data_IF_972308122837
#
_entry.id   IF_972308122837
#
_cell.length_a   1.000
_cell.length_b   1.000
_cell.length_c   1.000
_cell.angle_alpha   90.00
_cell.angle_beta   90.00
_cell.angle_gamma   90.00
#
_symmetry.space_group_name_H-M   'P 1'
#
loop_
_entity.id
_entity.type
_entity.pdbx_description
1 polymer ?
#
# COMPACT_ATOMS: atom_id res chain seq x y z
N UNK A 1 20.01 -3.87 -21.03
CA UNK A 1 20.19 -2.63 -19.67
C UNK A 1 20.74 -3.22 -19.09
N UNK A 2 21.60 -2.33 -17.96
CA UNK A 2 22.32 -2.63 -17.07
C UNK A 2 21.12 -3.49 -15.58
N UNK A 3 21.15 -4.38 -15.17
CA UNK A 3 20.91 -5.30 -14.26
C UNK A 3 21.37 -3.91 -13.33
N UNK A 4 20.88 -3.28 -12.24
CA UNK A 4 20.64 -2.69 -10.69
C UNK A 4 21.58 -3.48 -10.35
N UNK A 5 23.11 -2.52 -9.82
CA UNK A 5 24.17 -3.22 -9.34
C UNK A 5 23.64 -3.51 -7.65
N UNK A 6 22.79 -3.01 -7.10
CA UNK A 6 22.08 -3.46 -5.54
C UNK A 6 20.68 -3.99 -5.83
N UNK A 7 20.36 -4.83 -5.38
CA UNK A 7 18.58 -5.25 -5.45
C UNK A 7 17.77 -4.88 -4.23
N UNK A 8 16.59 -4.82 -4.48
CA UNK A 8 15.80 -3.38 -3.86
C UNK A 8 15.76 -4.40 -2.17
N UNK A 9 15.80 -6.00 -2.35
CA UNK A 9 15.51 -6.61 -1.40
C UNK A 9 16.91 -6.86 -0.66
N UNK A 10 18.20 -6.41 -0.76
CA UNK A 10 19.41 -6.70 -0.17
C UNK A 10 20.12 -5.31 0.22
N UNK A 11 20.19 -6.14 1.78
CA UNK A 11 20.96 -4.73 2.54
C UNK A 11 22.41 -4.43 1.52
N UNK A 12 22.42 -3.36 1.65
CA UNK A 12 23.65 -2.78 0.96
C UNK A 12 24.70 -1.44 1.85
N UNK A 13 25.56 -1.45 1.56
CA UNK A 13 26.66 -0.63 2.08
C UNK A 13 27.72 0.35 0.96
N UNK A 14 27.10 1.81 0.94
CA UNK A 14 28.21 2.42 -0.70
C UNK A 14 28.84 3.30 0.20
N UNK A 15 30.33 3.11 -0.20
CA UNK A 15 31.33 4.68 0.21
C UNK A 15 31.01 5.60 -0.65
N UNK A 16 30.92 6.63 0.01
CA UNK A 16 31.15 8.40 -0.80
C UNK A 16 31.53 9.44 -0.20
N UNK A 17 31.02 10.39 -0.76
CA UNK A 17 31.51 11.71 -0.35
C UNK A 17 30.41 12.10 -0.54
N UNK A 18 29.72 13.03 0.57
CA UNK A 18 28.13 13.79 0.97
C UNK A 18 28.76 15.40 0.82
N UNK A 19 27.41 15.66 0.29
CA UNK A 19 27.07 17.23 0.82
C UNK A 19 25.51 17.53 0.79
N UNK A 20 25.59 18.97 1.47
CA UNK A 20 24.08 19.44 1.22
C UNK A 20 24.23 20.18 -0.41
N UNK A 21 23.17 20.48 -1.27
CA UNK A 21 22.78 21.03 -2.66
C UNK A 21 23.24 22.20 -1.68
N UNK A 22 24.32 23.27 -2.93
CA UNK A 22 24.49 24.61 -2.38
C UNK A 22 25.98 24.51 -1.57
N UNK A 23 26.06 23.59 -0.89
CA UNK A 23 27.43 23.68 0.49
C UNK A 23 28.52 23.51 0.06
N UNK A 24 29.58 24.10 0.53
CA UNK A 24 30.46 24.26 0.14
C UNK A 24 31.29 22.56 0.59
N UNK A 25 30.94 22.35 1.54
CA UNK A 25 31.98 21.42 2.47
C UNK A 25 31.00 19.91 1.86
N UNK A 26 32.48 18.83 2.08
CA UNK A 26 32.40 17.57 2.10
C UNK A 26 32.37 16.40 2.57
N UNK A 27 31.71 15.91 3.16
CA UNK A 27 31.98 14.60 4.00
C UNK A 27 32.08 13.31 3.23
N UNK A 28 33.08 12.50 4.00
CA UNK A 28 33.33 11.38 3.59
C UNK A 28 32.32 10.45 4.33
N UNK A 29 31.74 9.35 4.10
CA UNK A 29 31.06 8.25 4.69
C UNK A 29 30.62 7.22 3.86
N UNK A 30 29.76 6.23 4.91
CA UNK A 30 29.41 5.37 4.43
C UNK A 30 27.68 5.44 4.47
N UNK A 31 26.65 4.96 3.20
CA UNK A 31 25.32 4.42 3.11
C UNK A 31 24.92 3.65 3.47
N UNK A 32 24.63 2.95 4.71
CA UNK A 32 23.69 1.20 4.98
C UNK A 32 22.77 1.51 4.62
N UNK A 33 22.00 0.53 4.04
CA UNK A 33 20.56 -0.14 3.95
C UNK A 33 20.10 -0.96 4.61
N UNK A 34 19.18 -1.31 5.28
CA UNK A 34 18.49 -2.41 5.88
C UNK A 34 17.14 -2.47 6.09
N UNK A 35 16.71 -3.46 6.16
CA UNK A 35 15.30 -3.96 6.25
C UNK A 35 14.28 -2.44 6.98
N UNK A 36 14.76 -2.13 7.82
CA UNK A 36 14.40 -0.78 8.96
C UNK A 36 15.03 -0.03 8.91
N UNK A 37 15.79 0.32 7.93
CA UNK A 37 16.87 1.59 8.39
C UNK A 37 17.90 2.06 7.07
N UNK A 38 17.48 3.35 6.62
CA UNK A 38 18.72 3.91 5.94
C UNK A 38 19.24 4.92 6.62
N UNK A 39 20.64 4.58 7.06
CA UNK A 39 22.01 5.37 7.16
C UNK A 39 23.14 5.54 6.78
N UNK A 40 23.02 7.03 6.81
CA UNK A 40 24.46 7.53 5.93
C UNK A 40 25.37 8.02 7.74
N UNK A 41 26.45 7.40 7.51
CA UNK A 41 27.39 7.21 8.76
C UNK A 41 28.47 8.17 8.19
N UNK A 42 28.81 9.69 8.99
CA UNK A 42 29.79 10.68 8.50
C UNK A 42 31.15 10.35 9.31
N UNK A 43 32.33 10.37 9.19
CA UNK A 43 33.22 11.40 9.69
C UNK A 43 33.42 12.79 9.33
N UNK A 44 32.39 13.40 10.60
CA UNK A 44 31.88 14.85 10.12
C UNK A 44 30.77 15.07 10.13
N UNK A 45 30.29 16.64 9.97
CA UNK A 45 28.48 16.89 10.32
C UNK A 45 28.45 17.72 9.22
N UNK A 46 27.49 17.98 8.60
CA UNK A 46 26.90 19.32 7.80
C UNK A 46 27.02 20.82 8.07
N UNK A 47 26.68 21.04 9.64
CA UNK A 47 26.86 22.50 10.76
C UNK A 47 28.51 22.40 10.61
N UNK A 48 28.42 24.11 10.86
CA UNK A 48 29.50 24.69 10.98
C UNK A 48 29.32 24.82 12.81
N UNK A 49 29.92 24.03 13.12
CA UNK A 49 29.76 24.00 14.70
C UNK A 49 30.86 25.07 15.01
N UNK A 50 31.79 25.57 14.48
CA UNK A 50 32.80 27.01 14.70
C UNK A 50 31.96 28.37 15.92
N UNK A 51 30.44 28.38 15.47
CA UNK A 51 30.03 29.29 16.06
C UNK A 51 29.32 29.58 16.93
N UNK A 52 28.60 28.54 17.08
CA UNK A 52 28.09 27.98 18.71
C UNK A 52 28.24 26.58 19.65
N UNK A 53 29.10 26.73 20.75
CA UNK A 53 29.78 25.76 21.57
C UNK A 53 28.44 24.88 22.39
N UNK A 54 27.63 25.42 22.51
CA UNK A 54 26.78 25.40 23.67
C UNK A 54 25.45 24.99 23.52
N UNK A 55 24.73 24.84 22.57
CA UNK A 55 23.17 24.36 22.17
C UNK A 55 23.33 23.35 22.29
N UNK A 56 22.85 22.30 23.12
CA UNK A 56 22.56 21.00 22.77
C UNK A 56 21.05 21.08 21.83
N UNK A 57 20.74 21.54 21.25
CA UNK A 57 20.14 21.42 19.99
C UNK A 57 20.51 20.92 18.73
N UNK A 58 20.15 20.40 18.23
CA UNK A 58 20.53 20.11 16.77
C UNK A 58 20.18 21.39 16.07
N UNK A 59 21.16 22.39 15.61
CA UNK A 59 20.65 23.47 14.72
C UNK A 59 19.32 22.69 13.26
N UNK A 60 18.62 23.77 13.29
CA UNK A 60 17.61 23.26 12.14
C UNK A 60 18.07 23.58 11.01
N UNK A 61 19.24 22.43 10.27
CA UNK A 61 19.94 22.34 9.51
C UNK A 61 18.86 21.82 8.17
N UNK A 62 18.31 22.37 7.05
CA UNK A 62 17.64 21.35 6.38
C UNK A 62 18.34 20.66 5.35
N UNK A 63 18.22 19.14 5.90
CA UNK A 63 18.71 17.82 5.67
C UNK A 63 17.52 17.13 5.10
N UNK A 64 16.32 18.58 3.91
CA UNK A 64 15.48 17.18 3.10
C UNK A 64 16.28 17.08 2.31
N UNK A 65 17.40 16.95 1.50
CA UNK A 65 18.29 16.50 0.48
C UNK A 65 20.02 16.73 0.50
N UNK A 66 20.24 15.19 0.51
CA UNK A 66 21.90 14.70 0.79
C UNK A 66 22.42 14.84 -0.53
N UNK A 67 23.17 15.62 -1.12
CA UNK A 67 24.31 14.90 -2.64
C UNK A 67 25.37 14.04 -2.27
N UNK A 68 25.42 12.84 -2.82
CA UNK A 68 26.42 11.63 -2.73
C UNK A 68 27.32 11.86 -4.02
N UNK A 69 28.46 11.13 -4.42
CA UNK A 69 28.93 10.50 -5.12
C UNK A 69 29.98 9.24 -4.67
N UNK A 70 29.00 8.55 -5.10
CA UNK A 70 29.46 7.03 -4.90
C UNK A 70 31.38 6.65 -5.22
N UNK A 71 32.40 5.83 -4.79
CA UNK A 71 33.56 5.88 -5.27
C UNK A 71 33.39 5.11 -7.30
N UNK A 72 32.61 4.73 -7.44
CA UNK A 72 32.28 4.52 -9.29
C UNK A 72 31.37 5.71 -9.81
N UNK A 73 31.76 6.85 -9.44
CA UNK A 73 31.30 8.23 -9.67
C UNK A 73 30.02 8.20 -9.99
N UNK A 74 28.94 7.42 -9.34
CA UNK A 74 27.62 7.35 -9.94
C UNK A 74 27.02 8.31 -8.46
N UNK A 75 25.82 9.49 -9.34
CA UNK A 75 25.19 10.43 -7.99
C UNK A 75 24.30 10.07 -7.02
N UNK A 76 23.79 10.48 -6.21
CA UNK A 76 22.83 9.96 -5.56
C UNK A 76 22.37 10.89 -4.48
N UNK A 77 20.97 10.70 -4.51
CA UNK A 77 20.46 11.88 -2.97
C UNK A 77 19.32 11.18 -2.26
N UNK A 78 20.19 11.20 -1.33
CA UNK A 78 18.90 10.84 -0.17
C UNK A 78 18.39 12.08 0.66
N UNK A 79 16.79 11.46 0.47
CA UNK A 79 16.01 12.22 0.67
C UNK A 79 14.98 12.19 2.10
N UNK A 80 14.53 13.64 2.86
CA UNK A 80 14.35 13.54 4.27
C UNK A 80 14.89 13.34 5.00
N UNK A 81 16.13 13.58 4.86
CA UNK A 81 17.52 13.03 5.88
C UNK A 81 17.26 14.03 7.06
N UNK A 82 17.65 13.59 8.79
CA UNK A 82 17.61 13.84 9.61
C UNK A 82 18.61 13.34 10.58
N UNK A 83 19.51 13.97 11.91
CA UNK A 83 20.28 13.32 12.67
C UNK A 83 19.74 12.87 13.49
N UNK A 84 20.37 11.21 13.76
CA UNK A 84 19.80 10.91 14.90
C UNK A 84 21.23 10.88 16.19
N UNK A 85 22.22 10.83 16.06
CA UNK A 85 23.03 10.99 16.66
C UNK A 85 24.54 11.66 16.00
N UNK A 86 24.84 12.85 17.03
CA UNK A 86 25.99 13.44 16.86
C UNK A 86 27.24 13.18 17.86
N UNK A 87 28.67 12.99 17.35
CA UNK A 87 29.38 13.06 18.71
C UNK A 87 30.82 13.63 18.27
N UNK A 88 31.16 14.47 18.88
CA UNK A 88 32.45 15.14 18.92
C UNK A 88 33.53 14.78 19.93
N UNK A 89 34.41 13.60 19.52
CA UNK A 89 35.43 13.80 20.58
C UNK A 89 36.87 14.61 20.79
N UNK A 90 37.38 14.96 21.68
CA UNK A 90 38.27 16.07 21.98
C UNK A 90 39.44 14.95 22.68
N UNK A 91 40.59 14.81 21.74
CA UNK A 91 42.00 14.26 22.35
C UNK A 91 42.61 15.15 23.14
N UNK A 92 43.04 14.79 24.55
CA UNK A 92 44.13 15.94 25.33
C UNK A 92 45.23 15.67 24.97
N UNK A 93 45.45 14.94 24.30
CA UNK A 93 47.20 14.75 24.10
C UNK A 93 47.29 15.15 22.52
N UNK A 94 45.92 14.89 21.45
CA UNK A 94 46.10 15.45 20.15
C UNK A 94 45.02 16.55 20.12
N UNK A 95 45.75 17.62 19.18
CA UNK A 95 44.72 19.24 19.28
C UNK A 95 43.89 18.39 17.69
N UNK A 96 43.29 17.61 18.10
CA UNK A 96 42.20 17.33 17.10
C UNK A 96 40.98 16.82 17.69
N UNK A 97 40.18 17.73 17.23
CA UNK A 97 38.41 17.69 17.04
C UNK A 97 37.61 16.38 16.20
N UNK A 98 37.51 15.03 16.46
CA UNK A 98 36.83 14.52 15.65
C UNK A 98 35.66 14.43 15.68
N UNK A 99 34.89 14.42 14.65
CA UNK A 99 33.58 14.85 14.75
C UNK A 99 32.95 13.90 13.93
N UNK A 100 31.88 12.71 14.37
CA UNK A 100 31.24 11.45 13.68
C UNK A 100 29.48 12.34 13.92
N UNK A 101 28.89 11.61 12.84
CA UNK A 101 27.25 11.74 13.05
C UNK A 101 26.58 10.96 12.04
N UNK A 102 25.59 10.02 12.45
CA UNK A 102 24.66 9.26 11.77
C UNK A 102 23.25 10.30 11.19
N UNK A 103 23.35 9.67 9.92
CA UNK A 103 21.79 10.90 9.78
C UNK A 103 20.72 9.21 9.11
N UNK A 104 19.77 9.67 9.60
CA UNK A 104 18.84 8.96 9.01
C UNK A 104 18.02 9.32 8.10
N UNK A 105 17.49 7.92 6.70
CA UNK A 105 17.37 8.73 5.66
C UNK A 105 15.93 7.90 5.17
N UNK A 106 14.76 8.76 4.82
CA UNK A 106 13.50 7.91 3.85
C UNK A 106 13.76 7.35 2.84
N UNK A 107 14.64 8.01 1.79
CA UNK A 107 14.54 7.88 0.58
C UNK A 107 16.20 7.15 -0.22
N UNK A 108 16.28 7.29 -1.52
CA UNK A 108 17.85 7.15 -1.85
C UNK A 108 17.54 6.88 -3.40
N UNK A 109 17.69 8.14 -4.06
CA UNK A 109 17.85 7.76 -5.48
C UNK A 109 19.23 7.52 -6.52
N UNK A 110 19.48 6.66 -6.43
CA UNK A 110 20.69 6.15 -6.97
C UNK A 110 20.50 6.67 -8.62
N UNK A 111 22.09 7.08 -8.79
CA UNK A 111 22.01 7.46 -10.30
C UNK A 111 21.03 9.15 -10.56
N UNK A 112 20.90 9.93 -9.67
CA UNK A 112 20.54 11.62 -9.85
C UNK A 112 20.91 12.28 -8.75
N UNK A 113 20.88 13.33 -9.22
CA UNK A 113 21.06 14.54 -8.49
C UNK A 113 19.87 15.62 -8.11
N UNK A 114 19.01 15.24 -6.90
CA UNK A 114 17.60 16.14 -7.28
C UNK A 114 18.19 17.35 -6.48
N UNK A 115 16.85 18.60 -6.67
CA UNK A 115 17.19 19.86 -6.32
C UNK A 115 16.72 19.89 -4.91
N UNK A 116 15.55 19.19 -4.62
CA UNK A 116 14.37 19.48 -3.76
C UNK A 116 13.95 17.85 -3.62
N UNK A 117 13.10 17.92 -2.70
CA UNK A 117 12.32 16.82 -2.52
C UNK A 117 10.91 16.34 -3.31
N UNK A 118 10.58 17.74 -3.60
CA UNK A 118 9.47 18.39 -4.63
C UNK A 118 9.78 17.98 -6.22
N UNK A 119 10.90 17.85 -6.65
CA UNK A 119 11.51 17.96 -8.13
C UNK A 119 10.53 16.99 -8.89
N UNK A 120 9.96 17.90 -9.63
CA UNK A 120 8.97 17.20 -10.89
C UNK A 120 9.91 16.72 -12.67
N UNK A 121 11.24 15.78 -12.00
CA UNK A 121 11.64 15.17 -13.30
C UNK A 121 12.37 14.21 -13.98
N UNK A 122 10.89 12.97 -13.20
CA UNK A 122 10.88 12.00 -13.66
C UNK A 122 10.09 11.87 -14.59
N UNK A 123 10.19 10.98 -15.70
CA UNK A 123 9.46 11.06 -17.18
C UNK A 123 8.17 9.83 -16.87
N UNK A 124 8.67 8.58 -16.14
CA UNK A 124 8.26 7.30 -15.87
C UNK A 124 9.04 6.70 -14.42
N UNK A 125 8.74 5.81 -14.12
CA UNK A 125 8.57 4.86 -13.07
C UNK A 125 8.27 3.43 -13.96
N UNK A 126 8.80 2.42 -13.72
CA UNK A 126 8.69 1.02 -13.51
C UNK A 126 9.06 0.66 -12.28
N UNK A 127 8.52 -0.87 -12.02
CA UNK A 127 7.70 -1.24 -10.62
C UNK A 127 7.51 -2.66 -11.21
N UNK A 128 8.65 -3.61 -10.42
CA UNK A 128 7.89 -5.07 -10.01
C UNK A 128 7.08 -5.15 -9.13
N UNK A 129 6.12 -6.42 -9.39
CA UNK A 129 4.99 -6.92 -8.72
C UNK A 129 5.06 -8.26 -8.43
N UNK A 130 5.24 -8.98 -7.16
CA UNK A 130 5.61 -10.19 -7.18
C UNK A 130 4.19 -11.18 -7.40
N UNK A 131 4.51 -11.87 -8.20
CA UNK A 131 3.80 -12.86 -9.10
C UNK A 131 2.76 -12.30 -10.13
N UNK A 132 3.02 -11.16 -10.65
CA UNK A 132 2.91 -10.35 -12.17
C UNK A 132 2.20 -11.17 -12.98
N UNK A 133 3.79 -12.22 -13.18
CA UNK A 133 3.85 -12.60 -14.10
C UNK A 133 2.92 -13.70 -14.50
N UNK A 134 2.72 -14.30 -12.99
CA UNK A 134 1.30 -15.35 -12.84
C UNK A 134 0.41 -14.84 -12.77
N UNK A 135 -0.42 -14.17 -12.14
CA UNK A 135 -1.22 -13.38 -12.83
C UNK A 135 -1.82 -12.82 -14.23
N UNK A 136 -0.85 -12.40 -14.98
CA UNK A 136 -1.49 -12.19 -16.25
C UNK A 136 -1.44 -13.31 -16.77
N UNK A 137 -1.13 -14.46 -16.28
CA UNK A 137 -1.03 -16.31 -16.83
C UNK A 137 -0.15 -16.00 -18.35
N UNK A 138 0.68 -15.08 -18.86
CA UNK A 138 1.37 -15.20 -20.33
C UNK A 138 2.34 -15.95 -19.66
N UNK A 139 2.10 -17.33 -20.44
CA UNK A 139 3.60 -18.47 -21.27
C UNK A 139 4.44 -18.08 -21.92
N UNK A 140 5.56 -16.85 -21.58
CA UNK A 140 6.36 -16.53 -23.11
C UNK A 140 7.24 -18.17 -23.69
N UNK A 141 7.40 -19.07 -22.59
CA UNK A 141 7.99 -20.12 -22.76
C UNK A 141 7.32 -21.22 -23.30
N UNK A 142 7.56 -22.35 -24.76
CA UNK A 142 7.56 -23.38 -24.90
C UNK A 142 8.94 -24.26 -25.20
N UNK A 143 8.87 -25.53 -24.39
CA UNK A 143 9.79 -26.65 -24.93
C UNK A 143 9.00 -27.55 -25.32
N UNK A 144 10.29 -27.87 -26.41
CA UNK A 144 9.90 -29.01 -26.99
C UNK A 144 11.05 -29.83 -26.98
N UNK A 145 11.26 -31.29 -26.72
CA UNK A 145 12.33 -32.02 -26.30
C UNK A 145 11.61 -33.43 -27.06
N UNK A 146 13.18 -33.83 -27.68
CA UNK A 146 12.96 -35.16 -28.22
C UNK A 146 13.95 -35.81 -27.68
N UNK A 147 14.19 -36.69 -26.55
CA UNK A 147 15.64 -36.96 -25.99
C UNK A 147 15.81 -38.12 -26.50
N UNK A 148 17.11 -38.53 -26.54
CA UNK A 148 17.90 -37.08 -26.05
C UNK A 148 19.18 -36.64 -26.83
N UNK A 149 18.29 -36.47 -28.00
CA UNK A 149 18.74 -35.81 -29.16
C UNK A 149 18.81 -34.18 -29.39
N UNK A 150 17.63 -34.01 -29.06
CA UNK A 150 18.00 -32.06 -28.84
C UNK A 150 16.73 -31.55 -27.93
N UNK A 151 16.65 -30.25 -27.17
CA UNK A 151 15.64 -29.90 -26.77
C UNK A 151 15.46 -28.19 -27.60
N UNK A 152 14.48 -27.63 -27.66
CA UNK A 152 14.30 -26.44 -28.50
C UNK A 152 13.54 -25.81 -27.28
N UNK A 153 13.86 -24.94 -27.12
CA UNK A 153 13.45 -23.46 -26.11
C UNK A 153 12.98 -22.48 -27.05
N UNK A 154 11.49 -22.12 -27.46
CA UNK A 154 11.35 -20.85 -27.83
C UNK A 154 10.78 -20.04 -26.53
N UNK A 155 11.08 -18.60 -26.85
CA UNK A 155 10.20 -17.43 -26.59
C UNK A 155 9.80 -16.61 -27.22
N UNK A 156 8.59 -16.61 -26.73
CA UNK A 156 7.69 -15.64 -27.21
C UNK A 156 7.69 -14.38 -26.49
N UNK A 157 7.76 -13.09 -27.31
CA UNK A 157 7.47 -11.74 -26.38
C UNK A 157 6.19 -11.54 -25.78
N UNK A 158 5.11 -11.41 -24.82
CA UNK A 158 4.52 -11.05 -24.73
C UNK A 158 3.89 -9.67 -24.93
N UNK A 159 2.28 -9.54 -25.82
CA UNK A 159 2.36 -8.43 -26.15
C UNK A 159 2.24 -7.03 -24.95
N UNK A 160 2.41 -5.95 -25.21
CA UNK A 160 2.73 -4.79 -24.41
C UNK A 160 1.00 -4.43 -23.94
N UNK A 161 0.68 -4.66 -22.97
CA UNK A 161 -0.51 -3.75 -22.55
C UNK A 161 -0.57 -2.46 -22.14
N UNK A 162 -1.57 -2.01 -22.64
CA UNK A 162 -1.65 -0.28 -22.41
C UNK A 162 -2.78 0.42 -22.17
N UNK A 163 -2.98 0.81 -20.94
CA UNK A 163 -4.17 1.37 -20.03
C UNK A 163 -4.06 2.53 -20.12
N UNK A 164 -4.92 3.34 -20.54
CA UNK A 164 -5.32 5.50 -20.27
C UNK A 164 -6.30 5.09 -19.06
N UNK A 165 -5.59 5.78 -18.28
CA UNK A 165 -6.18 6.06 -16.61
C UNK A 165 -7.07 7.93 -16.62
N UNK A 166 -5.87 8.88 -17.01
CA UNK A 166 -6.62 10.34 -16.65
C UNK A 166 -5.25 11.24 -17.22
N UNK A 167 -5.61 12.43 -16.75
CA UNK A 167 -4.30 13.89 -17.68
C UNK A 167 -3.74 13.62 -16.13
N UNK A 168 -3.78 12.98 -14.55
CA UNK A 168 -3.40 13.16 -13.61
C UNK A 168 -1.73 11.93 -13.65
N UNK A 169 -2.99 11.35 -13.96
CA UNK A 169 -2.24 9.72 -14.32
C UNK A 169 -1.14 9.24 -15.66
N UNK A 170 -1.81 9.11 -16.40
CA UNK A 170 -1.27 9.39 -18.13
C UNK A 170 -1.49 7.85 -17.92
N UNK A 171 -0.69 7.10 -18.94
CA UNK A 171 -0.48 5.71 -19.22
C UNK A 171 0.03 4.55 -18.29
N UNK A 172 -0.57 3.67 -18.22
CA UNK A 172 0.25 2.85 -16.99
C UNK A 172 0.36 1.56 -18.34
N UNK A 173 1.69 1.00 -18.60
CA UNK A 173 1.83 -0.27 -19.48
C UNK A 173 2.50 -1.44 -18.57
N UNK A 174 1.89 -2.58 -18.70
CA UNK A 174 2.66 -4.16 -18.76
C UNK A 174 3.32 -4.44 -19.69
N UNK A 175 4.54 -4.37 -19.76
CA UNK A 175 5.31 -4.96 -20.35
C UNK A 175 6.37 -6.12 -20.24
N UNK A 176 6.61 -6.93 -20.97
CA UNK A 176 7.88 -8.01 -20.42
C UNK A 176 9.06 -7.49 -20.73
N UNK A 177 10.27 -8.46 -19.83
CA UNK A 177 11.37 -7.92 -20.77
C UNK A 177 12.41 -9.55 -20.04
N UNK A 178 12.72 -10.02 -21.53
CA UNK A 178 13.62 -11.22 -21.29
C UNK A 178 14.80 -10.90 -20.92
N UNK A 179 15.63 -11.09 -19.92
CA UNK A 179 17.28 -11.53 -19.91
C UNK A 179 17.77 -12.74 -19.76
N UNK A 180 18.63 -12.72 -20.36
CA UNK A 180 19.44 -13.95 -20.45
C UNK A 180 20.69 -13.88 -20.51
N UNK A 181 22.42 -14.16 -19.76
CA UNK A 181 23.82 -14.23 -20.02
C UNK A 181 24.41 -14.94 -20.91
N UNK A 182 25.32 -14.43 -21.53
CA UNK A 182 26.36 -14.82 -22.53
C UNK A 182 25.97 -16.46 -22.31
N UNK A 183 26.10 -17.27 -23.39
CA UNK A 183 26.34 -18.68 -23.19
C UNK A 183 27.02 -19.31 -23.13
N UNK A 184 26.68 -19.90 -21.92
CA UNK A 184 28.49 -20.46 -20.66
C UNK A 184 28.31 -22.21 -21.45
N UNK A 185 28.87 -22.92 -21.19
CA UNK A 185 29.08 -24.59 -21.40
C UNK A 185 28.16 -25.11 -20.23
N UNK A 186 28.09 -25.10 -19.61
CA UNK A 186 27.38 -25.56 -17.94
C UNK A 186 26.29 -25.33 -17.98
N UNK A 187 26.03 -24.20 -17.84
CA UNK A 187 24.39 -23.65 -17.80
C UNK A 187 24.00 -22.61 -19.09
N UNK A 188 22.39 -22.39 -19.09
CA UNK A 188 22.06 -21.32 -19.73
C UNK A 188 20.54 -21.32 -19.22
N UNK A 189 20.18 -20.01 -18.59
CA UNK A 189 19.41 -19.49 -17.77
C UNK A 189 18.68 -18.45 -18.42
N UNK A 190 17.27 -18.57 -19.17
CA UNK A 190 16.81 -17.56 -19.38
C UNK A 190 15.34 -16.72 -18.57
N UNK A 191 15.28 -15.82 -18.05
CA UNK A 191 14.41 -14.94 -17.17
C UNK A 191 13.29 -14.38 -18.03
N UNK A 192 12.24 -14.39 -17.54
CA UNK A 192 11.30 -13.43 -18.02
C UNK A 192 10.65 -12.94 -16.85
N UNK A 193 10.72 -11.49 -16.72
CA UNK A 193 10.23 -10.63 -15.77
C UNK A 193 8.99 -9.56 -16.25
N UNK A 194 7.85 -9.17 -15.60
CA UNK A 194 6.93 -8.52 -16.32
C UNK A 194 7.03 -7.30 -15.30
N UNK A 195 7.08 -6.26 -15.87
CA UNK A 195 7.38 -4.84 -15.18
C UNK A 195 5.48 -3.97 -15.21
N UNK A 196 5.05 -2.72 -14.53
CA UNK A 196 4.53 -1.85 -14.61
C UNK A 196 5.28 -1.01 -14.77
N UNK A 197 4.78 0.14 -15.54
CA UNK A 197 5.46 1.39 -15.96
C UNK A 197 4.30 2.22 -16.41
N UNK A 198 4.69 3.50 -15.65
CA UNK A 198 3.83 4.65 -15.03
C UNK A 198 4.38 5.68 -16.08
N UNK A 199 3.54 6.31 -16.90
CA UNK A 199 3.73 7.23 -18.00
C UNK A 199 2.84 8.34 -17.64
N UNK A 200 3.14 9.32 -16.34
CA UNK A 200 2.47 10.70 -16.82
C UNK A 200 2.63 11.33 -18.01
N UNK A 201 1.85 12.78 -17.52
CA UNK A 201 2.12 13.18 -19.35
C UNK A 201 3.17 14.35 -19.25
N UNK A 202 3.47 15.20 -17.75
CA UNK A 202 4.21 15.94 -17.47
C UNK A 202 5.34 14.88 -16.31
N UNK A 203 6.55 15.03 -16.66
CA UNK A 203 7.46 14.77 -15.05
C UNK A 203 6.69 15.11 -13.63
N UNK A 204 7.25 14.16 -13.10
CA UNK A 204 6.29 14.34 -11.80
C UNK A 204 7.69 13.64 -10.86
N UNK A 205 7.07 14.14 -9.01
CA UNK A 205 8.30 13.92 -8.07
C UNK A 205 8.02 12.29 -7.66
N UNK A 206 9.44 11.89 -7.14
CA UNK A 206 9.44 10.98 -6.46
C UNK A 206 8.01 10.50 -5.28
N UNK A 207 8.14 11.41 -4.74
CA UNK A 207 6.46 10.66 -3.74
C UNK A 207 5.28 10.60 -4.90
N UNK A 208 4.97 11.40 -5.55
CA UNK A 208 4.08 11.16 -6.21
C UNK A 208 3.60 9.61 -7.17
N UNK A 209 5.22 9.56 -7.38
CA UNK A 209 5.35 7.91 -7.80
C UNK A 209 4.77 6.71 -7.19
N UNK A 210 5.18 7.06 -5.93
CA UNK A 210 5.35 6.46 -4.58
C UNK A 210 3.88 5.77 -4.50
N UNK A 211 3.21 7.63 -4.31
CA UNK A 211 1.83 7.16 -4.08
C UNK A 211 1.02 6.08 -5.10
N UNK A 212 1.17 6.31 -6.40
CA UNK A 212 0.58 5.72 -7.49
C UNK A 212 0.69 4.28 -7.29
N UNK A 213 2.18 3.58 -7.31
CA UNK A 213 2.62 2.78 -6.91
C UNK A 213 1.82 1.80 -5.24
N UNK A 214 1.50 2.84 -4.62
CA UNK A 214 0.92 2.38 -3.52
C UNK A 214 -0.83 2.21 -3.30
N UNK A 215 -1.01 3.19 -4.60
CA UNK A 215 -2.51 2.43 -5.05
C UNK A 215 -2.41 1.00 -5.77
N UNK A 216 -1.52 0.88 -6.77
CA UNK A 216 -1.80 -0.32 -7.40
C UNK A 216 -0.96 -1.17 -7.00
N UNK A 217 -0.37 -1.17 -5.80
CA UNK A 217 -0.18 -2.46 -4.51
C UNK A 217 -1.91 -3.09 -4.10
N UNK A 218 -2.52 -1.68 -3.77
CA UNK A 218 -3.66 -2.22 -3.09
C UNK A 218 -4.46 -3.11 -3.96
N UNK A 219 -4.69 -2.46 -5.00
CA UNK A 219 -5.59 -3.08 -6.49
C UNK A 219 -4.81 -4.63 -6.69
N UNK A 220 -3.61 -4.95 -6.52
CA UNK A 220 -3.33 -6.02 -6.73
C UNK A 220 -3.20 -7.08 -5.40
N UNK A 221 -3.58 -6.34 -4.40
CA UNK A 221 -3.76 -7.06 -2.73
C UNK A 221 -4.91 -7.44 -3.21
N UNK A 222 -5.53 -6.41 -3.86
CA UNK A 222 -7.07 -7.14 -4.19
C UNK A 222 -7.45 -8.51 -4.42
N UNK A 223 -6.86 -8.07 -6.18
CA UNK A 223 -7.03 -9.56 -7.17
C UNK A 223 -5.96 -10.36 -6.88
N UNK A 224 -4.96 -10.34 -5.62
CA UNK A 224 -4.24 -11.68 -5.37
C UNK A 224 -4.97 -12.29 -3.93
N UNK A 225 -5.24 -11.24 -3.39
CA UNK A 225 -6.18 -12.10 -1.95
C UNK A 225 -5.06 -11.57 -0.88
N UNK A 226 -4.26 -11.76 -1.47
CA UNK A 226 -2.71 -11.53 -0.01
C UNK A 226 -2.06 -10.60 -0.50
N UNK A 227 -1.55 -10.01 0.59
CA UNK A 227 -0.29 -8.78 0.56
C UNK A 227 0.42 -8.66 -0.72
N UNK A 228 0.51 -7.64 -1.79
CA UNK A 228 1.77 -7.69 -2.30
C UNK A 228 2.31 -6.43 -2.04
N UNK A 229 3.68 -6.54 -2.37
CA UNK A 229 4.72 -5.45 -2.19
C UNK A 229 5.39 -5.13 -3.60
N UNK A 230 5.37 -4.52 -4.05
CA UNK A 230 5.91 -3.76 -5.50
C UNK A 230 7.59 -4.15 -4.84
N UNK A 231 8.61 -4.14 -5.68
CA UNK A 231 9.94 -4.05 -5.71
C UNK A 231 10.56 -3.28 -7.01
N UNK A 232 12.26 -3.55 -7.07
CA UNK A 232 12.62 -2.56 -8.21
C UNK A 232 11.92 -1.66 -8.66
N UNK A 233 12.62 0.02 -7.99
CA UNK A 233 11.94 0.89 -8.40
C UNK A 233 13.00 1.84 -8.92
N UNK A 234 12.46 1.70 -10.82
CA UNK A 234 13.29 2.19 -11.67
C UNK A 234 12.73 3.41 -12.25
N UNK A 235 13.38 4.58 -11.58
CA UNK A 235 12.88 6.05 -12.61
C UNK A 235 13.76 6.26 -13.91
N UNK A 236 12.78 6.99 -14.74
CA UNK A 236 13.89 7.43 -15.84
C UNK A 236 13.35 9.51 -15.93
N UNK A 237 14.37 10.09 -15.92
CA UNK A 237 14.63 11.26 -16.33
C UNK A 237 14.47 12.06 -17.11
N UNK A 238 13.13 13.29 -16.91
CA UNK A 238 13.13 13.96 -18.37
C UNK A 238 13.66 14.80 -18.78
N UNK A 239 15.27 14.96 -18.43
CA UNK A 239 16.06 15.96 -19.67
C UNK A 239 16.80 14.98 -20.22
N UNK A 240 17.14 14.06 -19.72
CA UNK A 240 18.18 12.97 -20.47
C UNK A 240 18.12 11.60 -20.66
N UNK A 241 16.73 11.42 -20.34
CA UNK A 241 16.32 9.69 -20.56
C UNK A 241 17.40 8.84 -19.64
N UNK A 242 18.19 9.25 -18.54
CA UNK A 242 18.86 8.30 -17.95
C UNK A 242 17.68 7.61 -16.67
N UNK A 243 18.54 6.25 -16.26
CA UNK A 243 17.72 5.46 -15.35
C UNK A 243 18.42 5.75 -13.94
N UNK A 244 17.45 6.26 -12.94
CA UNK A 244 17.77 6.18 -11.58
C UNK A 244 17.01 4.94 -10.79
N UNK A 245 17.61 4.28 -9.97
CA UNK A 245 17.19 3.08 -8.97
C UNK A 245 16.53 4.28 -7.94
N UNK A 246 15.73 3.36 -7.04
CA UNK A 246 15.24 4.38 -5.54
C UNK A 246 14.83 3.47 -4.64
N UNK A 247 15.28 3.63 -3.49
CA UNK A 247 15.30 2.94 -2.19
C UNK A 247 14.58 3.55 -1.29
N UNK A 248 14.08 2.46 -0.37
CA UNK A 248 13.05 3.76 0.92
C UNK A 248 12.44 3.04 1.80
N UNK A 249 12.59 3.44 2.69
CA UNK A 249 12.51 2.80 3.67
C UNK A 249 10.90 1.61 3.95
N UNK A 250 11.07 0.28 3.59
CA UNK A 250 10.05 -0.18 4.07
C UNK A 250 10.18 -1.68 4.34
N UNK A 251 9.76 -2.42 5.48
CA UNK A 251 9.35 -3.82 6.20
C UNK A 251 9.67 -4.61 4.70
N UNK A 252 10.30 -5.25 4.59
CA UNK A 252 10.25 -6.07 3.09
C UNK A 252 9.39 -7.58 3.82
N UNK A 253 8.44 -8.21 3.17
CA UNK A 253 7.65 -8.93 3.36
C UNK A 253 8.09 -10.43 2.02
N UNK A 254 7.70 -11.39 2.95
CA UNK A 254 8.39 -12.72 1.85
C UNK A 254 7.02 -13.17 1.21
N UNK A 255 7.39 -12.84 -0.16
CA UNK A 255 6.27 -13.51 -1.07
C UNK A 255 6.78 -14.23 -1.65
N UNK A 256 5.91 -15.58 -1.17
CA UNK A 256 6.33 -16.94 -2.56
C UNK A 256 5.77 -16.88 -3.29
N UNK A 257 5.98 -17.99 -4.49
CA UNK A 257 5.07 -18.13 -5.43
C UNK A 257 3.64 -18.68 -5.27
N UNK A 258 2.65 -17.77 -5.97
CA UNK A 258 1.63 -18.13 -5.82
C UNK A 258 0.85 -19.48 -6.75
N UNK A 259 0.18 -20.87 -6.73
CA UNK A 259 -0.46 -21.20 -7.14
C UNK A 259 -1.81 -20.54 -7.88
N UNK A 260 -2.04 -20.73 -9.51
CA UNK A 260 -3.05 -20.40 -10.03
C UNK A 260 -4.74 -20.49 -9.30
N UNK A 261 -4.56 -21.30 -8.19
CA UNK A 261 -6.33 -21.39 -7.46
C UNK A 261 -6.19 -20.63 -6.49
N UNK A 262 -4.70 -19.63 -5.68
CA UNK A 262 -4.67 -18.92 -5.28
C UNK A 262 -5.09 -17.57 -5.18
N UNK A 263 -4.98 -17.18 -6.44
CA UNK A 263 -5.71 -15.90 -6.36
C UNK A 263 -6.79 -15.47 -6.53
N UNK A 264 -7.15 -13.97 -5.63
CA UNK A 264 -8.66 -13.65 -5.63
C UNK A 264 -9.40 -13.82 -7.36
N UNK A 265 -8.83 -12.99 -8.08
CA UNK A 265 -9.25 -13.35 -9.19
C UNK A 265 -7.76 -13.23 -10.62
N UNK A 266 -7.41 -13.76 -11.34
CA UNK A 266 -6.39 -13.74 -12.51
C UNK A 266 -6.93 -13.07 -13.68
N UNK A 267 -5.95 -12.32 -14.46
CA UNK A 267 -5.87 -11.27 -15.42
C UNK A 267 -7.18 -11.66 -16.15
N UNK A 268 -6.83 -12.76 -16.89
CA UNK A 268 -7.82 -13.57 -18.01
C UNK A 268 -8.78 -13.28 -17.14
N UNK A 269 -9.32 -13.61 -16.38
CA UNK A 269 -10.67 -13.43 -15.63
C UNK A 269 -11.33 -12.41 -15.55
N UNK A 270 -10.73 -11.05 -15.50
CA UNK A 270 -11.35 -10.18 -15.35
C UNK A 270 -10.74 -8.89 -16.63
N UNK A 271 -10.41 -9.62 -17.42
CA UNK A 271 -9.57 -8.63 -18.70
C UNK A 271 -10.17 -7.39 -19.30
N UNK A 272 -11.46 -8.03 -19.38
CA UNK A 272 -12.78 -7.35 -20.22
C UNK A 272 -12.96 -6.24 -19.21
N UNK A 273 -12.89 -6.26 -17.73
CA UNK A 273 -13.18 -4.91 -17.13
C UNK A 273 -12.11 -4.31 -16.37
N UNK A 274 -10.85 -4.99 -16.66
CA UNK A 274 -9.73 -4.44 -15.90
C UNK A 274 -9.68 -3.16 -16.29
N UNK A 275 -9.65 -2.35 -17.63
CA UNK A 275 -9.22 -0.93 -18.00
C UNK A 275 -10.12 -0.40 -17.23
N UNK A 276 -11.43 -0.62 -17.45
CA UNK A 276 -12.71 0.34 -16.43
C UNK A 276 -12.49 0.68 -15.04
N UNK A 277 -11.93 -0.65 -14.71
CA UNK A 277 -11.54 -1.32 -13.18
C UNK A 277 -10.00 -0.28 -12.35
N UNK A 278 -9.24 -0.43 -13.46
CA UNK A 278 -8.04 0.32 -13.05
C UNK A 278 -8.29 1.70 -13.30
N UNK A 279 -9.08 2.37 -14.34
CA UNK A 279 -9.43 3.80 -14.27
C UNK A 279 -10.11 4.14 -13.31
N UNK A 280 -10.96 3.74 -12.77
CA UNK A 280 -12.09 3.77 -11.36
C UNK A 280 -11.02 4.00 -10.18
N UNK A 281 -10.26 2.73 -10.08
CA UNK A 281 -9.79 2.63 -8.74
C UNK A 281 -8.95 3.53 -8.77
N UNK A 282 -7.13 3.99 -9.75
CA UNK A 282 -6.75 5.49 -9.16
C UNK A 282 -7.32 6.48 -9.46
N UNK A 283 -8.22 6.91 -10.18
CA UNK A 283 -8.88 7.73 -9.86
C UNK A 283 -10.17 8.38 -9.12
N UNK A 284 -10.12 7.55 -7.75
CA UNK A 284 -10.98 7.70 -6.22
C UNK A 284 -10.36 9.20 -5.78
N UNK A 285 -11.53 10.02 -5.59
CA UNK A 285 -11.32 10.64 -4.02
C UNK A 285 -10.68 10.28 -3.17
N UNK A 286 -9.79 11.42 -3.05
CA UNK A 286 -8.54 11.05 -1.53
C UNK A 286 -9.23 10.45 -0.51
N UNK A 287 -10.58 11.20 -0.20
CA UNK A 287 -11.22 10.60 1.05
C UNK A 287 -11.65 9.25 0.98
N UNK A 288 -12.16 8.90 -0.25
CA UNK A 288 -11.92 7.48 -0.33
C UNK A 288 -10.96 6.63 -0.45
N UNK A 289 -9.80 7.07 -1.27
CA UNK A 289 -8.37 6.36 -0.64
C UNK A 289 -7.69 6.27 0.65
N UNK A 290 -8.22 7.14 1.41
CA UNK A 290 -7.92 7.03 3.02
C UNK A 290 -8.54 6.27 3.57
N UNK A 291 -9.82 6.14 3.41
CA UNK A 291 -10.58 4.83 3.85
C UNK A 291 -10.30 3.51 3.22
N UNK A 292 -9.73 3.46 1.87
CA UNK A 292 -9.27 2.32 1.60
C UNK A 292 -8.00 1.45 2.35
N UNK A 293 -7.57 2.68 2.51
CA UNK A 293 -6.09 2.12 3.29
C UNK A 293 -6.36 1.88 4.71
N UNK A 294 -7.18 1.96 5.30
CA UNK A 294 -7.62 1.32 6.54
C UNK A 294 -8.31 -0.11 6.04
N UNK A 295 -8.98 -0.64 5.39
CA UNK A 295 -8.86 -2.26 4.54
C UNK A 295 -7.69 -2.89 4.30
N UNK A 296 -6.66 -2.03 3.67
CA UNK A 296 -5.77 -2.48 3.24
C UNK A 296 -4.61 -3.25 4.43
N UNK A 297 -4.35 -2.10 5.22
CA UNK A 297 -3.58 -2.27 6.71
C UNK A 297 -3.78 -3.57 7.68
N UNK A 298 -5.31 -3.89 7.46
CA UNK A 298 -5.49 -5.41 8.04
C UNK A 298 -5.37 -6.35 6.93
N UNK A 299 -5.01 -5.98 6.05
CA UNK A 299 -4.57 -7.20 4.72
C UNK A 299 -3.04 -7.73 4.88
N UNK A 300 -2.45 -5.94 5.00
CA UNK A 300 -1.00 -6.04 4.57
C UNK A 300 0.07 -6.36 5.71
N UNK A 301 -0.82 -6.44 7.10
CA UNK A 301 0.10 -6.58 8.44
C UNK A 301 -0.89 -6.76 9.59
N UNK A 302 -1.40 -8.53 9.56
CA UNK A 302 -2.50 -8.85 10.15
C UNK A 302 -2.01 -8.60 11.90
N UNK A 303 -2.70 -8.30 12.95
CA UNK A 303 -1.92 -8.21 14.07
C UNK A 303 -1.94 -9.44 14.50
N UNK A 304 -1.23 -9.74 15.46
CA UNK A 304 -1.47 -10.96 16.24
C UNK A 304 -2.73 -11.93 17.13
N UNK A 305 -3.64 -10.93 17.51
CA UNK A 305 -4.73 -10.56 17.78
C UNK A 305 -6.01 -10.78 16.92
N UNK A 306 -7.03 -11.39 17.01
CA UNK A 306 -7.95 -11.42 15.80
C UNK A 306 -8.79 -9.80 16.31
N UNK A 307 -8.95 -9.63 17.07
CA UNK A 307 -9.76 -8.35 17.66
C UNK A 307 -9.42 -7.34 16.52
N UNK A 308 -7.81 -7.44 16.49
CA UNK A 308 -6.80 -6.23 16.17
C UNK A 308 -7.05 -6.82 14.60
N UNK A 309 -7.64 -7.57 14.05
CA UNK A 309 -8.03 -7.50 12.57
C UNK A 309 -9.37 -7.58 12.10
N UNK A 310 -10.35 -7.57 13.21
CA UNK A 310 -11.97 -7.82 12.83
C UNK A 310 -12.41 -6.14 12.94
N UNK A 311 -11.48 -5.37 13.97
CA UNK A 311 -12.04 -4.02 14.21
C UNK A 311 -11.59 -3.01 12.59
N UNK A 312 -10.53 -3.54 12.36
CA UNK A 312 -10.65 -2.60 10.88
C UNK A 312 -11.67 -3.03 10.11
N UNK A 313 -11.51 -4.31 9.77
CA UNK A 313 -12.70 -4.38 8.58
C UNK A 313 -13.96 -4.41 8.84
N UNK A 314 -14.59 -3.84 9.91
CA UNK A 314 -15.81 -3.44 10.60
C UNK A 314 -15.65 -1.57 9.96
N UNK A 315 -14.45 -1.10 10.19
CA UNK A 315 -14.77 0.25 9.82
C UNK A 315 -14.41 0.58 8.82
N UNK A 316 -13.87 -0.46 8.06
CA UNK A 316 -14.09 -0.37 6.36
C UNK A 316 -15.32 -0.56 5.65
N UNK A 317 -16.46 -1.39 6.46
CA UNK A 317 -17.44 -1.44 6.01
C UNK A 317 -18.32 -0.19 6.08
N UNK A 318 -17.77 0.47 7.50
CA UNK A 318 -18.75 2.02 7.29
C UNK A 318 -18.26 3.01 6.60
N UNK A 319 -17.09 2.65 5.98
CA UNK A 319 -16.49 3.67 5.50
C UNK A 319 -16.99 3.53 3.76
N UNK A 320 -17.16 1.94 3.75
CA UNK A 320 -17.41 1.50 2.07
C UNK A 320 -18.89 2.27 2.12
N UNK A 321 -19.47 1.90 2.99
CA UNK A 321 -21.37 2.42 2.52
C UNK A 321 -21.29 3.70 2.82
N UNK A 322 -20.26 4.72 3.61
CA UNK A 322 -20.42 6.22 3.49
C UNK A 322 -20.25 6.87 2.20
N UNK A 323 -19.20 5.76 1.18
CA UNK A 323 -19.06 6.32 -0.41
C UNK A 323 -19.74 5.26 -1.02
N UNK A 324 -20.65 4.77 -0.76
CA UNK A 324 -21.60 4.44 -2.12
C UNK A 324 -23.16 4.64 -1.74
N UNK A 325 -23.14 4.58 -0.37
CA UNK A 325 -24.51 5.29 0.02
C UNK A 325 -24.97 6.50 0.45
N UNK A 326 -24.85 7.52 0.50
CA UNK A 326 -25.02 9.40 0.69
C UNK A 326 -26.53 9.25 1.14
N UNK A 327 -27.38 8.75 1.85
CA UNK A 327 -28.63 8.66 2.10
C UNK A 327 -28.67 9.09 3.95
N UNK A 328 -29.09 10.04 4.19
CA UNK A 328 -29.22 10.11 5.82
C UNK A 328 -30.63 9.64 5.81
N UNK A 329 -30.78 9.71 7.27
CA UNK A 329 -32.37 9.09 7.40
C UNK A 329 -33.42 9.66 7.07
N UNK A 330 -33.38 10.88 7.30
CA UNK A 330 -34.26 12.15 6.52
C UNK A 330 -33.11 13.16 5.96
N UNK A 331 -34.07 13.82 5.32
CA UNK A 331 -33.24 14.89 4.42
C UNK A 331 -32.83 16.12 5.75
N UNK A 332 -31.13 16.33 4.86
CA UNK A 332 -30.48 17.34 5.50
C UNK A 332 -31.29 18.71 5.70
N UNK A 333 -32.09 19.19 5.59
CA UNK A 333 -32.95 20.05 5.71
C UNK A 333 -34.07 20.01 6.79
N UNK A 334 -34.74 18.94 6.85
CA UNK A 334 -35.59 18.52 7.67
C UNK A 334 -35.11 18.20 9.17
N UNK A 335 -34.09 17.34 9.25
CA UNK A 335 -33.36 16.90 10.14
C UNK A 335 -32.70 18.06 10.87
N UNK A 336 -32.06 19.25 10.24
CA UNK A 336 -31.61 20.31 11.37
C UNK A 336 -32.86 21.39 11.80
N UNK A 337 -34.00 21.59 11.68
CA UNK A 337 -35.40 21.95 11.69
C UNK A 337 -35.47 21.02 13.33
N UNK A 338 -35.73 19.87 12.92
CA UNK A 338 -36.17 19.03 13.88
C UNK A 338 -35.09 18.93 15.18
N UNK A 339 -33.57 18.95 15.06
CA UNK A 339 -33.01 19.44 15.87
C UNK A 339 -32.72 20.42 16.43
N UNK A 340 -33.10 21.65 15.90
CA UNK A 340 -32.82 23.02 16.16
C UNK A 340 -33.77 23.02 17.11
N UNK A 341 -35.97 22.72 17.02
CA UNK A 341 -36.83 22.48 18.01
C UNK A 341 -36.42 21.43 19.05
N UNK A 342 -35.82 20.43 18.78
CA UNK A 342 -35.32 19.73 19.99
C UNK A 342 -34.45 20.72 21.13
N UNK A 343 -33.36 21.14 20.52
CA UNK A 343 -32.31 21.72 21.37
C UNK A 343 -33.19 22.86 22.48
N UNK A 344 -33.85 23.91 21.44
CA UNK A 344 -35.13 24.98 21.96
C UNK A 344 -35.77 24.51 22.98
N UNK A 345 -36.52 23.26 23.24
CA UNK A 345 -37.37 22.42 24.33
C UNK A 345 -36.80 22.52 25.44
N UNK A 346 -35.30 22.56 25.69
CA UNK A 346 -34.92 21.85 26.92
C UNK A 346 -34.98 23.45 27.42
N UNK A 347 -35.12 23.33 29.00
CA UNK A 347 -35.50 23.81 29.99
C UNK A 347 -34.28 24.90 30.05
N UNK A 348 -34.54 25.83 30.06
CA UNK A 348 -33.35 27.14 30.74
C UNK A 348 -32.20 26.79 31.45
N UNK A 349 -32.75 26.10 32.83
CA UNK A 349 -32.02 25.62 33.99
C UNK A 349 -31.28 24.34 33.72
N UNK A 350 -31.02 23.72 32.29
CA UNK A 350 -30.49 22.87 31.68
C UNK A 350 -29.15 23.08 31.81
N UNK A 351 -28.41 22.23 32.28
CA UNK A 351 -26.58 22.62 32.73
C UNK A 351 -25.80 22.44 31.15
N UNK A 352 -25.42 23.94 30.64
CA UNK A 352 -24.52 24.22 29.58
C UNK A 352 -23.99 22.90 29.18
N UNK A 353 -23.02 22.12 29.52
CA UNK A 353 -22.62 21.00 29.23
C UNK A 353 -23.17 19.96 28.69
N UNK A 354 -24.56 19.54 29.15
CA UNK A 354 -25.11 18.49 28.81
C UNK A 354 -26.15 18.89 27.23
N UNK A 355 -26.26 20.34 27.18
CA UNK A 355 -26.72 20.92 25.98
C UNK A 355 -25.79 20.63 24.64
N UNK A 356 -24.15 21.02 25.21
CA UNK A 356 -23.57 20.98 24.20
C UNK A 356 -23.10 19.45 23.51
N UNK A 357 -23.00 18.27 24.79
CA UNK A 357 -22.92 17.29 24.48
C UNK A 357 -24.20 16.63 23.50
N UNK A 358 -25.82 17.08 23.54
CA UNK A 358 -26.61 17.01 22.88
C UNK A 358 -26.52 17.20 21.61
N UNK A 359 -25.98 18.39 21.53
CA UNK A 359 -26.00 19.30 20.35
C UNK A 359 -24.38 18.52 19.16
N UNK A 360 -23.87 17.74 19.78
CA UNK A 360 -22.64 16.84 19.65
C UNK A 360 -23.06 15.64 19.17
N UNK A 361 -24.04 14.91 19.42
CA UNK A 361 -24.69 13.96 20.01
C UNK A 361 -25.45 14.21 18.04
N UNK A 362 -25.97 15.11 18.13
CA UNK A 362 -27.05 15.54 16.66
C UNK A 362 -25.63 15.54 15.81
N UNK A 363 -24.59 15.47 16.28
CA UNK A 363 -23.96 15.68 14.61
C UNK A 363 -23.49 13.91 13.86
N UNK A 364 -24.40 13.42 14.59
CA UNK A 364 -23.99 11.96 14.06
C UNK A 364 -25.39 11.51 13.50
N UNK A 365 -26.29 11.88 14.66
CA UNK A 365 -28.01 10.90 14.51
C UNK A 365 -28.71 10.68 13.06
N UNK A 366 -28.09 11.72 12.51
CA UNK A 366 -28.68 11.61 10.69
C UNK A 366 -28.01 10.74 9.88
N UNK A 367 -26.88 9.91 10.27
CA UNK A 367 -26.07 8.72 10.10
C UNK A 367 -26.61 7.67 10.24
N UNK A 368 -27.16 6.79 9.16
CA UNK A 368 -27.18 5.02 9.20
C UNK A 368 -26.39 4.64 10.68
N UNK A 369 -26.91 3.82 11.44
CA UNK A 369 -26.04 2.86 12.34
C UNK A 369 -25.58 1.63 11.44
N UNK A 370 -24.33 1.59 12.40
CA UNK A 370 -23.24 0.30 11.09
C UNK A 370 -24.29 -1.12 10.93
N UNK A 371 -25.42 -1.18 12.01
CA UNK A 371 -26.80 -2.03 11.61
C UNK A 371 -27.04 -1.62 9.92
N UNK A 372 -27.61 -0.80 9.69
CA UNK A 372 -28.30 0.16 8.50
C UNK A 372 -27.59 -0.43 7.42
N UNK A 373 -25.86 0.10 7.65
CA UNK A 373 -25.43 0.00 6.74
C UNK A 373 -24.88 -1.43 6.45
N UNK A 374 -24.93 -2.17 6.94
CA UNK A 374 -24.79 -3.59 7.23
C UNK A 374 -26.22 -4.42 6.11
N UNK A 375 -27.18 -3.76 6.64
CA UNK A 375 -28.11 -4.09 5.89
C UNK A 375 -28.82 -3.68 4.56
N UNK A 376 -28.22 -1.90 4.32
CA UNK A 376 -28.57 -1.77 2.70
C UNK A 376 -27.27 -2.67 1.96
N UNK A 377 -25.96 -2.74 2.72
CA UNK A 377 -25.27 -3.21 1.48
C UNK A 377 -25.25 -4.53 1.21
N UNK A 378 -25.89 -5.26 1.89
CA UNK A 378 -26.47 -6.88 1.68
C UNK A 378 -27.37 -7.07 0.96
N UNK A 379 -28.33 -6.42 0.99
CA UNK A 379 -29.48 -6.16 0.62
C UNK A 379 -29.21 -5.32 -1.03
N UNK A 380 -28.25 -4.64 -1.21
CA UNK A 380 -28.04 -4.56 -2.72
C UNK A 380 -27.06 -5.36 -3.72
N UNK A 381 -26.87 -6.38 -2.67
CA UNK A 381 -26.48 -7.63 -3.51
C UNK A 381 -27.53 -8.78 -4.01
N UNK A 382 -27.27 -9.70 -4.83
CA UNK A 382 -28.16 -10.70 -5.16
C UNK A 382 -27.60 -11.47 -4.21
N UNK A 383 -29.34 -12.62 -3.86
CA UNK A 383 -29.03 -13.51 -2.34
C UNK A 383 -28.23 -14.62 -2.86
N UNK A 384 -27.94 -15.05 -4.43
CA UNK A 384 -26.62 -15.99 -4.06
C UNK A 384 -25.42 -15.76 -4.38
N UNK A 385 -24.86 -13.86 -4.72
CA UNK A 385 -24.43 -13.80 -3.94
C UNK A 385 -23.83 -13.36 -2.27
N UNK A 386 -24.70 -13.25 -1.71
CA UNK A 386 -24.89 -13.08 -0.21
C UNK A 386 -24.63 -14.45 0.61
N UNK A 387 -24.93 -15.22 0.03
CA UNK A 387 -24.43 -16.89 0.16
C UNK A 387 -23.25 -17.23 0.33
N UNK A 388 -21.95 -16.53 -0.44
CA UNK A 388 -20.98 -16.66 -0.44
C UNK A 388 -20.22 -16.29 0.93
N UNK A 389 -20.50 -15.84 1.94
CA UNK A 389 -20.07 -14.69 3.10
C UNK A 389 -21.01 -15.10 4.58
N UNK A 390 -22.26 -15.44 3.89
CA UNK A 390 -23.39 -15.24 5.68
C UNK A 390 -24.45 -16.60 4.89
N UNK A 391 -24.30 -17.60 6.20
CA UNK A 391 -25.66 -18.07 6.39
C UNK A 391 -27.10 -17.20 6.45
N UNK A 392 -27.25 -16.36 7.22
CA UNK A 392 -27.92 -15.69 7.42
C UNK A 392 -27.85 -14.23 7.92
N UNK A 393 -28.27 -13.07 7.14
CA UNK A 393 -27.59 -11.87 6.78
C UNK A 393 -28.14 -11.26 8.03
N UNK A 394 -29.24 -11.19 8.58
CA UNK A 394 -29.53 -10.80 10.09
C UNK A 394 -28.49 -11.35 11.28
N UNK A 395 -28.43 -12.18 11.58
CA UNK A 395 -27.91 -12.57 12.50
C UNK A 395 -26.20 -12.52 12.30
N UNK A 396 -26.17 -12.24 11.26
CA UNK A 396 -24.06 -11.92 10.72
C UNK A 396 -24.11 -10.60 10.71
N UNK A 397 -25.12 -10.10 10.37
CA UNK A 397 -25.02 -8.08 10.58
C UNK A 397 -25.34 -8.00 12.58
N UNK A 398 -25.67 -8.72 13.24
CA UNK A 398 -25.91 -8.74 14.83
C UNK A 398 -24.82 -8.98 15.17
N UNK A 399 -24.64 -10.41 14.90
CA UNK A 399 -22.88 -11.12 15.61
C UNK A 399 -21.69 -9.89 15.37
N UNK A 400 -21.43 -9.30 14.47
CA UNK A 400 -20.20 -8.21 13.90
C UNK A 400 -21.04 -7.03 15.11
N UNK A 401 -22.19 -6.26 14.60
CA UNK A 401 -22.67 -5.51 15.34
C UNK A 401 -22.06 -5.39 16.74
N UNK A 402 -22.53 -6.77 17.73
CA UNK A 402 -22.62 -7.09 18.67
C UNK A 402 -20.94 -6.95 19.58
N UNK A 403 -20.14 -7.23 18.73
CA UNK A 403 -18.92 -7.43 18.84
C UNK A 403 -18.33 -6.48 19.16
N UNK A 404 -18.50 -5.68 17.57
CA UNK A 404 -17.78 -3.97 17.50
C UNK A 404 -18.08 -3.58 18.97
N UNK A 405 -19.64 -3.26 19.15
CA UNK A 405 -20.10 -2.67 20.35
C UNK A 405 -19.13 -3.31 21.90
N UNK A 406 -19.19 -4.24 22.03
CA UNK A 406 -18.40 -4.99 23.33
C UNK A 406 -17.05 -4.67 22.80
N UNK A 407 -16.48 -4.72 21.98
CA UNK A 407 -14.69 -4.39 21.86
C UNK A 407 -14.01 -3.29 21.86
N UNK A 408 -15.40 -2.28 21.59
CA UNK A 408 -15.22 -0.64 21.86
C UNK A 408 -15.75 -0.15 23.01
N UNK A 409 -16.49 -0.72 23.64
CA UNK A 409 -17.89 0.35 24.83
C UNK A 409 -17.70 -0.62 25.84
N UNK A 410 -17.23 -1.61 25.81
CA UNK A 410 -17.37 -3.12 27.21
C UNK A 410 -18.29 -2.77 27.87
N UNK A 411 -19.27 -3.48 27.60
CA UNK A 411 -20.59 -4.02 28.50
C UNK A 411 -20.80 -4.69 29.14
N UNK A 412 -21.26 -4.83 30.51
CA UNK A 412 -21.75 -6.16 30.83
C UNK A 412 -21.80 -7.06 30.13
N UNK A 413 -22.89 -7.55 29.23
CA UNK A 413 -23.52 -8.23 27.94
C UNK A 413 -22.47 -9.22 27.38
N UNK A 414 -21.85 -10.45 27.73
CA UNK A 414 -21.18 -11.24 26.53
C UNK A 414 -21.99 -11.89 25.64
N UNK A 415 -23.56 -11.88 26.28
CA UNK A 415 -24.13 -12.77 25.14
C UNK A 415 -24.42 -12.50 24.01
N UNK A 416 -23.96 -13.80 22.59
CA UNK A 416 -24.01 -13.26 21.00
C UNK A 416 -22.80 -12.36 20.70
N UNK A 417 -21.49 -12.05 21.65
CA UNK A 417 -20.57 -11.45 21.09
C UNK A 417 -19.84 -12.79 20.73
N UNK A 418 -18.73 -12.71 19.55
CA UNK A 418 -18.40 -13.89 18.46
C UNK A 418 -17.11 -13.97 19.41
N UNK A 419 -16.52 -14.74 19.88
CA UNK A 419 -15.22 -15.30 20.34
C UNK A 419 -14.60 -16.57 19.36
N UNK A 420 -13.13 -16.64 19.87
CA UNK A 420 -12.21 -17.60 19.50
C UNK A 420 -12.81 -17.74 17.67
N UNK A 421 -13.27 -18.99 17.58
CA UNK A 421 -13.40 -19.66 15.97
C UNK A 421 -14.40 -18.85 15.72
N UNK A 422 -15.81 -18.07 15.78
CA UNK A 422 -16.48 -17.35 15.89
C UNK A 422 -15.90 -16.59 15.14
N UNK A 423 -14.98 -15.28 15.84
CA UNK A 423 -14.80 -14.50 15.25
C UNK A 423 -13.44 -14.67 14.50
N UNK A 424 -13.14 -15.53 13.97
CA UNK A 424 -12.11 -16.15 13.20
C UNK A 424 -12.74 -16.09 12.03
N UNK A 425 -14.06 -16.71 11.93
CA UNK A 425 -14.88 -17.10 10.56
C UNK A 425 -15.62 -15.80 10.60
N UNK A 426 -16.18 -14.89 11.46
CA UNK A 426 -16.29 -13.65 11.16
C UNK A 426 -15.77 -12.80 10.51
N UNK A 427 -14.02 -12.87 10.96
CA UNK A 427 -13.33 -12.06 10.13
C UNK A 427 -13.17 -12.18 8.59
N UNK A 428 -13.14 -13.62 8.58
CA UNK A 428 -12.69 -14.02 7.15
C UNK A 428 -14.23 -13.60 6.11
N UNK A 429 -15.27 -13.86 6.70
CA UNK A 429 -16.50 -13.58 5.78
C UNK A 429 -16.61 -12.20 5.83
N UNK A 430 -16.13 -11.30 6.87
CA UNK A 430 -15.99 -9.50 6.51
C UNK A 430 -15.38 -9.59 5.35
N UNK A 431 -14.36 -9.77 5.39
CA UNK A 431 -13.08 -10.37 4.03
C UNK A 431 -13.51 -10.16 2.86
N UNK A 432 -14.19 -11.23 3.19
CA UNK A 432 -14.81 -11.74 1.26
C UNK A 432 -16.25 -10.79 1.38
N UNK A 433 -17.31 -10.50 1.90
CA UNK A 433 -18.12 -9.75 1.69
C UNK A 433 -17.14 -8.05 0.76
N UNK A 434 -16.03 -7.86 1.98
CA UNK A 434 -15.83 -6.37 1.32
C UNK A 434 -14.91 -6.53 -0.53
N UNK A 435 -14.40 -7.60 0.12
CA UNK A 435 -13.69 -8.10 -1.57
C UNK A 435 -14.61 -8.28 -2.44
N UNK A 436 -15.91 -8.76 -2.42
CA UNK A 436 -16.35 -8.69 -3.15
C UNK A 436 -17.42 -7.07 -3.21
N UNK A 437 -17.86 -6.15 -2.51
CA UNK A 437 -18.18 -5.17 -2.47
C UNK A 437 -17.29 -4.25 -3.50
N UNK A 438 -16.22 -4.42 -2.98
CA UNK A 438 -15.27 -3.64 -4.21
C UNK A 438 -15.04 -3.94 -5.49
N UNK A 439 -14.89 -5.29 -5.86
CA UNK A 439 -14.74 -5.77 -6.93
C UNK A 439 -16.17 -5.50 -8.01
N UNK A 440 -17.06 -5.17 -7.37
CA UNK A 440 -18.19 -4.85 -7.72
C UNK A 440 -18.45 -3.41 -8.08
N UNK A 441 -18.01 -2.86 -7.12
CA UNK A 441 -18.17 -1.52 -7.31
C UNK A 441 -17.19 -0.58 -8.22
N UNK A 442 -16.42 -1.37 -8.48
CA UNK A 442 -14.65 -0.43 -9.32
C UNK A 442 -15.38 -1.50 -10.66
N UNK A 443 -16.54 -1.80 -11.07
CA UNK A 443 -16.84 -1.97 -12.45
C UNK A 443 -16.81 -3.81 -12.87
N UNK A 444 -16.50 -4.98 -12.25
CA UNK A 444 -16.73 -5.98 -12.71
C UNK A 444 -18.02 -6.36 -12.04
N UNK A 445 -18.85 -7.18 -13.48
CA UNK A 445 -20.39 -7.13 -13.00
C UNK A 445 -20.29 -8.47 -11.78
N UNK A 446 -21.60 -8.11 -10.81
CA UNK A 446 -21.66 -9.22 -9.66
C UNK A 446 -21.86 -11.00 -10.14
N UNK A 447 -22.70 -11.17 -11.21
CA UNK A 447 -22.64 -12.15 -11.70
C UNK A 447 -21.29 -12.80 -11.93
N UNK A 448 -20.13 -12.34 -12.50
CA UNK A 448 -18.83 -12.61 -12.41
C UNK A 448 -17.79 -12.65 -11.09
N UNK A 449 -17.82 -11.71 -10.92
CA UNK A 449 -17.77 -11.31 -8.90
C UNK A 449 -17.71 -12.50 -8.28
N UNK A 450 -19.08 -13.04 -8.83
CA UNK A 450 -19.89 -14.55 -8.10
C UNK A 450 -18.92 -15.71 -8.42
N UNK A 451 -18.51 -15.70 -9.14
CA UNK A 451 -18.14 -17.00 -10.13
C UNK A 451 -16.61 -17.04 -10.26
N UNK A 452 -15.50 -15.91 -10.00
CA UNK A 452 -14.49 -15.79 -9.34
C UNK A 452 -14.33 -16.27 -8.05
N UNK A 453 -14.96 -16.11 -6.96
CA UNK A 453 -15.12 -16.67 -5.61
C UNK A 453 -15.20 -17.75 -5.31
N UNK A 454 -16.06 -18.53 -6.80
CA UNK A 454 -16.90 -19.74 -6.54
C UNK A 454 -15.70 -20.85 -6.63
N UNK A 455 -14.83 -20.11 -7.83
CA UNK A 455 -13.08 -20.70 -8.31
C UNK A 455 -12.28 -20.61 -6.99
N UNK A 456 -12.32 -19.74 -6.67
CA UNK A 456 -11.15 -19.76 -5.55
C UNK A 456 -11.40 -20.50 -4.16
N UNK A 457 -10.14 -21.32 -3.93
CA UNK A 457 -9.90 -23.05 -3.55
C UNK A 457 -10.36 -22.11 -1.85
N UNK A 458 -9.44 -20.94 -1.55
CA UNK A 458 -9.74 -20.54 -0.27
C UNK A 458 -11.19 -19.88 0.56
N UNK A 459 -11.92 -19.42 -0.28
CA UNK A 459 -13.35 -19.20 0.05
C UNK A 459 -14.07 -20.15 0.10
N UNK A 460 -14.10 -21.23 -0.97
CA UNK A 460 -14.74 -22.41 -1.18
C UNK A 460 -14.54 -23.31 -0.06
N UNK A 461 -13.28 -23.53 0.35
CA UNK A 461 -12.80 -24.22 1.77
C UNK A 461 -13.22 -23.70 2.84
N UNK A 462 -13.23 -22.28 2.92
CA UNK A 462 -13.32 -21.85 4.07
C UNK A 462 -14.98 -22.06 3.99
N UNK A 463 -15.39 -22.04 2.89
CA UNK A 463 -16.93 -21.80 2.92
C UNK A 463 -17.58 -23.22 3.78
N UNK A 464 -17.13 -24.33 3.56
CA UNK A 464 -17.34 -25.60 3.69
C UNK A 464 -17.36 -25.75 5.84
N UNK A 465 -16.83 -25.01 6.07
CA UNK A 465 -16.21 -24.72 7.37
C UNK A 465 -17.20 -24.12 8.46
N UNK A 466 -17.13 -22.95 7.38
CA UNK A 466 -18.07 -22.03 8.38
C UNK A 466 -19.65 -21.89 8.31
N UNK A 467 -19.94 -22.56 6.78
CA UNK A 467 -21.70 -23.19 6.72
C UNK A 467 -22.20 -23.83 8.18
N UNK A 468 -21.33 -24.02 8.86
CA UNK A 468 -21.65 -24.78 10.40
C UNK A 468 -21.53 -24.50 11.63
N UNK A 469 -20.76 -23.12 11.50
CA UNK A 469 -20.20 -22.34 12.53
C UNK A 469 -21.69 -21.18 12.94
N UNK A 470 -22.19 -21.06 13.94
CA UNK A 470 -22.91 -20.40 14.40
C UNK A 470 -22.39 -18.61 13.99
N UNK A 471 -23.29 -17.48 13.55
CA UNK A 471 -23.18 -16.52 13.20
C UNK A 471 -23.56 -15.88 14.60
N UNK A 472 -23.81 -16.22 15.90
CA UNK A 472 -24.18 -15.61 17.26
C UNK A 472 -23.89 -16.39 18.02
N UNK A 473 -23.32 -15.94 19.12
CA UNK A 473 -22.98 -16.82 20.62
C UNK A 473 -24.07 -17.09 21.04
#
# INVERSE_FOLDING_TARGET
MAVPKYSFSEDFSIHGTWWRPGGKYRQHGNLHKSDHKIQLDLIGAFDDLEEHPLIHNFPDVDLSVIHGLTVDQTPISLLNSFYTNQKSTLSLNLPIKVTSSNICCNAVIHGAFLNSVDSECFSSCRVSFPNFDRWLNDLPFSVEADLPEFIDLKYTHPEPRIFKIDENIGDIEFKSIVSYPPIEWDEFTITNKTFITIKPIKPRSFDWFIEVCCQIERMFTLFVGSVVQFSNYELSLADNHDEATAYFRRKSIEQSPLNPFEFTCRYPDVQDWFPVFMRTWLTLPSEVQHAHRLVFTTLESPAPFMESRFLPLVQAVEVFSRSTDTKTILEKSEFRKIRDLAIDALPKRTPMKFVESLKRSFQFANEPTLRDRFHYLIKGLDPETVKLFCVNPEEFAKGIVKTRNQLVHYSDSSKGVLEGNQLHWATFKLKTMISILMLCKYGIPEANVRELIKKNHDFSSGRRVWENVPEVS
#
